data_IF_895057275279
#
_entry.id   IF_895057275279
#
_cell.length_a   1.000
_cell.length_b   1.000
_cell.length_c   1.000
_cell.angle_alpha   90.00
_cell.angle_beta   90.00
_cell.angle_gamma   90.00
#
_symmetry.space_group_name_H-M   'P 1'
#
loop_
_entity.id
_entity.type
_entity.pdbx_description
1 polymer ?
#
# COMPACT_ATOMS: atom_id res chain seq x y z
N UNK A 1 16.84 2.06 -19.00
CA UNK A 1 17.11 1.79 -17.96
C UNK A 1 15.92 2.58 -17.06
N UNK A 2 15.36 2.36 -16.33
CA UNK A 2 13.87 2.39 -15.27
C UNK A 2 14.29 3.71 -14.34
N UNK A 3 13.14 4.46 -14.79
CA UNK A 3 13.02 5.54 -13.48
C UNK A 3 12.66 4.91 -12.26
N UNK A 4 12.18 3.75 -12.28
CA UNK A 4 12.25 2.66 -11.01
C UNK A 4 12.90 3.03 -9.82
N UNK A 5 14.70 2.97 -9.99
CA UNK A 5 15.51 3.04 -9.21
C UNK A 5 15.36 4.78 -8.28
N UNK A 6 14.83 6.05 -8.98
CA UNK A 6 14.80 6.78 -8.26
C UNK A 6 13.22 6.98 -7.82
N UNK A 7 12.27 6.17 -8.07
CA UNK A 7 10.59 6.25 -7.18
C UNK A 7 11.35 5.08 -6.12
N UNK A 8 12.54 4.47 -6.12
CA UNK A 8 12.91 3.92 -4.68
C UNK A 8 14.22 4.92 -3.71
N UNK A 9 14.34 5.32 -4.66
CA UNK A 9 15.20 6.33 -3.88
C UNK A 9 14.54 7.55 -3.06
N UNK A 10 13.58 8.36 -3.59
CA UNK A 10 12.77 9.39 -3.23
C UNK A 10 11.92 8.71 -2.02
N UNK A 11 11.23 7.44 -2.50
CA UNK A 11 10.76 6.44 -1.13
C UNK A 11 10.86 6.03 0.04
N UNK A 12 12.50 6.15 0.06
CA UNK A 12 13.17 5.82 1.20
C UNK A 12 14.00 7.12 1.86
N UNK A 13 13.88 8.05 0.72
CA UNK A 13 14.36 10.03 1.40
C UNK A 13 13.01 10.00 2.40
N UNK A 14 11.87 9.99 1.60
CA UNK A 14 10.75 10.24 2.69
C UNK A 14 10.27 9.55 3.75
N UNK A 15 10.97 8.18 3.65
CA UNK A 15 10.85 7.66 4.65
C UNK A 15 11.84 7.67 6.07
N UNK A 16 13.19 8.21 5.38
CA UNK A 16 13.78 8.64 6.46
C UNK A 16 13.71 10.14 7.06
N UNK A 17 13.27 11.53 6.11
CA UNK A 17 12.67 12.27 6.45
C UNK A 17 11.39 12.02 8.06
N UNK A 18 10.58 11.38 7.41
CA UNK A 18 8.89 10.81 8.88
C UNK A 18 9.96 9.86 10.21
N UNK A 19 11.07 9.68 9.53
CA UNK A 19 11.89 8.50 11.16
C UNK A 19 12.51 9.79 11.80
N UNK A 20 12.90 10.93 10.73
CA UNK A 20 13.65 11.88 11.97
C UNK A 20 12.85 13.12 12.63
N UNK A 21 11.49 13.08 12.01
CA UNK A 21 10.57 14.56 12.35
C UNK A 21 11.01 15.33 11.88
N UNK A 22 11.70 15.57 10.61
CA UNK A 22 11.88 16.62 10.03
C UNK A 22 11.01 17.04 8.61
N UNK A 23 9.98 18.22 9.26
CA UNK A 23 9.51 18.43 8.53
C UNK A 23 9.97 19.41 7.19
N UNK A 24 10.70 20.03 7.13
CA UNK A 24 11.28 20.72 6.02
C UNK A 24 11.40 19.61 4.91
N UNK A 25 12.66 18.58 5.23
CA UNK A 25 13.01 17.60 4.77
C UNK A 25 11.62 16.87 4.03
N UNK A 26 10.52 16.62 5.06
CA UNK A 26 9.78 15.53 4.29
C UNK A 26 9.02 16.68 3.45
N UNK A 27 8.70 17.98 3.61
CA UNK A 27 8.21 18.64 2.74
C UNK A 27 8.94 18.77 1.15
N UNK A 28 10.47 18.84 1.08
CA UNK A 28 11.27 18.58 0.01
C UNK A 28 11.28 17.12 -0.70
N UNK A 29 11.50 16.05 -0.14
CA UNK A 29 11.10 14.85 -0.32
C UNK A 29 9.83 14.36 -0.64
N UNK A 30 8.63 14.64 -0.44
CA UNK A 30 7.28 14.78 -1.03
C UNK A 30 7.25 15.05 -2.57
N UNK A 31 8.11 16.57 -2.83
CA UNK A 31 8.04 17.00 -3.84
C UNK A 31 8.55 16.17 -5.00
N UNK A 32 9.78 15.52 -4.63
CA UNK A 32 10.68 14.47 -5.24
C UNK A 32 9.82 13.59 -5.25
N UNK A 33 9.07 12.75 -4.54
CA UNK A 33 8.51 11.76 -4.54
C UNK A 33 7.14 12.43 -6.08
N UNK A 34 6.67 13.22 -5.89
CA UNK A 34 5.80 13.51 -6.91
C UNK A 34 6.43 14.08 -7.85
N UNK A 35 7.14 14.34 -8.34
CA UNK A 35 8.24 14.63 -9.61
C UNK A 35 7.86 13.23 -10.05
N UNK A 36 8.42 12.36 -9.52
CA UNK A 36 8.66 10.74 -9.98
C UNK A 36 7.45 10.71 -10.74
N UNK A 37 6.07 10.68 -9.78
CA UNK A 37 4.22 10.67 -10.15
C UNK A 37 4.11 11.52 -11.52
N UNK A 38 4.41 12.26 -11.87
CA UNK A 38 4.71 13.07 -12.87
C UNK A 38 5.51 12.10 -13.66
N UNK A 39 6.58 12.36 -13.88
CA UNK A 39 7.21 11.64 -14.56
C UNK A 39 6.48 10.25 -15.43
N UNK A 40 6.13 9.37 -14.81
CA UNK A 40 5.87 8.49 -15.06
C UNK A 40 4.35 8.41 -15.82
N UNK A 41 3.46 9.58 -15.34
CA UNK A 41 2.54 9.84 -16.07
C UNK A 41 2.45 10.56 -17.12
N UNK A 42 3.32 10.92 -17.44
CA UNK A 42 3.90 11.44 -18.60
C UNK A 42 4.68 10.48 -20.04
N UNK A 43 5.67 9.76 -19.41
CA UNK A 43 5.63 8.19 -20.25
C UNK A 43 4.30 7.96 -20.69
N UNK A 44 3.78 7.70 -19.41
CA UNK A 44 1.93 6.89 -20.32
C UNK A 44 2.22 7.53 -21.36
N UNK A 45 1.22 8.92 -20.89
CA UNK A 45 0.53 9.63 -21.83
C UNK A 45 1.57 9.75 -23.42
N UNK A 46 2.86 9.69 -23.19
CA UNK A 46 3.33 9.51 -24.35
C UNK A 46 3.34 7.89 -25.28
N UNK A 47 3.04 7.43 -24.45
CA UNK A 47 2.91 6.12 -24.90
C UNK A 47 1.42 5.80 -25.25
N UNK A 48 0.44 6.75 -25.21
CA UNK A 48 -1.07 6.64 -25.25
C UNK A 48 -1.54 5.90 -24.36
N UNK A 49 -1.51 5.72 -23.08
CA UNK A 49 -1.44 4.29 -22.26
C UNK A 49 -2.35 5.24 -21.27
N UNK A 50 -2.18 6.69 -20.37
CA UNK A 50 -2.74 6.82 -19.34
C UNK A 50 -2.23 8.53 -19.46
N UNK A 51 -2.80 9.17 -18.46
CA UNK A 51 -2.41 10.66 -18.23
C UNK A 51 -2.47 10.77 -17.17
N UNK A 52 -1.68 12.20 -16.07
CA UNK A 52 -1.92 12.60 -15.05
C UNK A 52 -3.14 12.72 -14.55
N UNK A 53 -4.36 13.51 -15.44
CA UNK A 53 -5.29 13.32 -14.94
C UNK A 53 -6.03 11.88 -15.10
N UNK A 54 -6.00 11.00 -15.72
CA UNK A 54 -6.33 9.70 -15.40
C UNK A 54 -5.80 9.00 -13.95
N UNK A 55 -4.58 9.73 -13.76
CA UNK A 55 -3.85 8.70 -12.20
C UNK A 55 -4.49 9.58 -11.06
N UNK A 56 -5.15 10.85 -11.07
CA UNK A 56 -5.80 11.59 -10.04
C UNK A 56 -7.02 11.41 -10.14
N UNK A 57 -7.74 11.09 -11.44
CA UNK A 57 -9.18 10.51 -11.40
C UNK A 57 -9.47 9.18 -11.18
N UNK A 58 -8.25 8.21 -10.87
CA UNK A 58 -8.48 7.41 -10.51
C UNK A 58 -8.40 7.00 -9.02
N UNK A 59 -7.23 8.18 -8.32
CA UNK A 59 -7.47 7.57 -7.52
C UNK A 59 -8.24 8.82 -5.92
N UNK A 60 -9.14 9.43 -7.18
CA UNK A 60 -10.26 10.24 -6.14
C UNK A 60 -11.22 9.03 -6.14
N UNK A 61 -11.86 8.75 -7.47
CA UNK A 61 -12.61 7.82 -7.42
C UNK A 61 -12.54 6.18 -6.17
N UNK A 62 -11.32 5.98 -6.12
CA UNK A 62 -10.94 5.26 -4.90
C UNK A 62 -11.34 5.52 -3.90
N UNK A 63 -10.80 6.79 -3.83
CA UNK A 63 -11.09 7.55 -2.02
C UNK A 63 -12.65 7.11 -1.84
N UNK A 64 -13.31 8.53 -2.66
CA UNK A 64 -14.83 8.17 -2.61
C UNK A 64 -15.35 7.08 -2.17
N UNK A 65 -15.66 5.77 -3.34
CA UNK A 65 -15.60 4.39 -3.09
C UNK A 65 -14.99 3.82 -1.71
N UNK A 66 -14.15 4.12 -1.15
CA UNK A 66 -13.24 3.47 -0.14
C UNK A 66 -13.92 4.13 1.54
N UNK A 67 -14.79 5.34 0.85
CA UNK A 67 -15.14 6.08 2.38
C UNK A 67 -16.47 6.55 2.14
N UNK A 68 -17.03 5.43 2.13
CA UNK A 68 -18.90 5.50 2.40
C UNK A 68 -19.07 6.49 3.59
N UNK A 69 -18.81 6.45 4.63
CA UNK A 69 -18.85 7.34 5.94
C UNK A 69 -18.94 8.81 6.08
N UNK A 70 -18.59 9.17 4.71
CA UNK A 70 -17.93 10.61 4.14
C UNK A 70 -18.29 11.16 3.54
N UNK A 71 -18.38 10.71 2.34
CA UNK A 71 -19.09 10.35 0.68
C UNK A 71 -20.32 10.01 0.54
N UNK A 72 -21.12 9.50 1.31
CA UNK A 72 -22.62 8.40 1.04
C UNK A 72 -22.87 8.57 2.42
N UNK A 73 -24.06 7.24 2.44
CA UNK A 73 -25.26 7.50 3.48
C UNK A 73 -24.88 6.14 4.55
N UNK A 74 -23.28 5.92 4.44
CA UNK A 74 -22.73 4.79 5.41
C UNK A 74 -22.52 5.71 6.90
N UNK A 75 -23.12 4.84 7.53
CA UNK A 75 -22.82 5.17 9.43
C UNK A 75 -21.54 4.85 10.12
N UNK A 76 -20.20 5.17 10.44
CA UNK A 76 -19.61 4.64 10.89
C UNK A 76 -19.07 5.47 12.42
N UNK A 77 -19.48 5.04 13.64
CA UNK A 77 -19.44 5.58 14.62
C UNK A 77 -17.79 5.81 15.46
N UNK A 78 -17.05 4.69 15.21
CA UNK A 78 -15.42 4.43 15.07
C UNK A 78 -14.13 3.99 14.39
N UNK A 79 -13.53 4.37 14.49
CA UNK A 79 -12.08 4.12 13.45
C UNK A 79 -12.22 2.45 13.30
N UNK A 80 -12.84 1.91 14.16
CA UNK A 80 -13.01 0.32 14.02
C UNK A 80 -13.95 -0.21 12.73
N UNK A 81 -15.15 0.23 12.69
CA UNK A 81 -16.23 0.27 11.95
C UNK A 81 -15.74 0.76 10.41
N UNK A 82 -14.99 2.28 10.53
CA UNK A 82 -14.42 2.56 9.22
C UNK A 82 -13.33 1.76 8.88
N UNK A 83 -12.52 1.00 9.06
CA UNK A 83 -11.45 0.20 8.96
C UNK A 83 -12.20 -1.28 8.23
N UNK A 84 -12.86 -1.57 9.00
CA UNK A 84 -14.03 -3.13 8.56
C UNK A 84 -14.34 -2.49 7.23
N UNK A 85 -15.37 -1.05 7.06
CA UNK A 85 -15.70 -0.79 5.24
C UNK A 85 -15.08 -1.02 4.62
N UNK A 86 -13.60 -0.15 4.83
CA UNK A 86 -12.20 -0.13 3.84
C UNK A 86 -11.53 -1.61 3.29
N UNK A 87 -11.69 -2.23 4.43
CA UNK A 87 -11.18 -3.58 4.09
C UNK A 87 -12.34 -4.76 3.29
N UNK A 88 -13.65 -4.34 3.80
CA UNK A 88 -14.32 -5.45 2.77
C UNK A 88 -14.52 -4.95 1.66
N UNK A 89 -14.21 -3.48 1.16
CA UNK A 89 -14.80 -2.74 0.13
C UNK A 89 -13.44 -3.15 -0.53
N UNK A 90 -12.20 -3.13 0.00
CA UNK A 90 -11.01 -3.38 -1.24
C UNK A 90 -10.82 -4.79 -1.32
N UNK A 91 -11.48 -5.84 -0.84
CA UNK A 91 -11.74 -7.18 -0.72
C UNK A 91 -12.93 -7.69 -2.19
N UNK A 92 -13.61 -6.73 -2.26
CA UNK A 92 -14.27 -6.66 -3.64
C UNK A 92 -14.10 -6.39 -4.70
N UNK A 93 -12.84 -5.38 -4.70
CA UNK A 93 -12.36 -4.49 -5.90
C UNK A 93 -11.45 -5.25 -6.43
N UNK A 94 -11.17 -6.69 -5.64
CA UNK A 94 -9.82 -7.07 -6.39
C UNK A 94 -10.33 -8.30 -7.12
N UNK A 95 -10.47 -8.86 -8.61
CA UNK A 95 -10.28 -10.04 -9.36
C UNK A 95 -9.88 -11.47 -8.37
N UNK A 96 -11.00 -12.24 -7.89
CA UNK A 96 -10.90 -13.28 -7.07
C UNK A 96 -10.02 -14.31 -8.52
N UNK A 97 -8.87 -14.32 -8.52
CA UNK A 97 -8.20 -15.92 -8.81
C UNK A 97 -8.75 -16.93 -8.59
N UNK A 98 -9.02 -18.02 -9.37
CA UNK A 98 -9.74 -19.18 -9.33
C UNK A 98 -9.08 -19.84 -7.84
N UNK A 99 -8.00 -19.64 -7.57
CA UNK A 99 -7.55 -19.79 -5.88
C UNK A 99 -7.01 -18.87 -5.58
N UNK A 100 -7.88 -18.13 -4.32
CA UNK A 100 -7.38 -17.10 -3.91
C UNK A 100 -5.90 -17.66 -2.75
N UNK A 101 -5.60 -16.74 -2.97
CA UNK A 101 -4.60 -16.79 -1.20
C UNK A 101 -4.29 -15.99 -0.71
N UNK A 102 -3.63 -15.90 0.72
CA UNK A 102 -3.63 -14.80 1.54
C UNK A 102 -2.40 -13.93 1.22
N UNK A 103 -1.81 -14.63 0.42
CA UNK A 103 -0.55 -13.36 -0.24
C UNK A 103 -0.84 -12.74 -1.74
N UNK A 104 -1.80 -13.44 -2.54
CA UNK A 104 -2.21 -12.08 -3.26
C UNK A 104 -1.97 -11.23 -3.35
N UNK A 105 -1.48 -10.30 -3.98
CA UNK A 105 -1.32 -8.97 -4.19
C UNK A 105 -0.24 -8.66 -3.29
N UNK A 106 0.67 -9.28 -3.00
CA UNK A 106 2.17 -8.86 -2.50
C UNK A 106 2.92 -8.45 -3.25
N UNK A 107 3.05 -7.65 -3.27
CA UNK A 107 4.53 -7.12 -4.46
C UNK A 107 5.74 -8.11 -3.96
N UNK A 108 6.24 -8.86 -5.33
CA UNK A 108 7.24 -9.33 -5.35
C UNK A 108 8.88 -8.89 -5.27
N UNK A 109 8.51 -7.56 -5.29
CA UNK A 109 10.00 -6.94 -5.49
C UNK A 109 9.69 -5.94 -4.06
N UNK A 110 9.32 -6.01 -3.09
CA UNK A 110 9.56 -5.49 -1.62
C UNK A 110 10.83 -6.09 -1.28
N UNK A 111 11.19 -5.34 -0.39
CA UNK A 111 12.54 -5.66 0.52
C UNK A 111 12.47 -6.78 1.04
N UNK A 112 13.22 -7.76 1.51
CA UNK A 112 12.95 -9.00 2.21
C UNK A 112 12.68 -9.42 3.90
N UNK A 113 12.53 -8.04 4.50
CA UNK A 113 12.30 -7.88 5.85
C UNK A 113 10.52 -7.49 5.39
N UNK A 114 10.49 -6.64 4.39
CA UNK A 114 9.32 -5.93 4.19
C UNK A 114 8.07 -6.65 3.67
N UNK A 115 8.96 -7.56 2.79
CA UNK A 115 7.94 -8.89 2.66
C UNK A 115 7.35 -9.91 3.17
N UNK A 116 8.58 -10.34 4.36
CA UNK A 116 8.38 -10.83 5.34
C UNK A 116 7.51 -10.41 6.42
N UNK A 117 7.56 -9.14 6.56
CA UNK A 117 6.43 -8.86 7.83
C UNK A 117 4.79 -8.83 6.87
N UNK A 118 4.82 -8.41 6.11
CA UNK A 118 3.96 -7.92 5.20
C UNK A 118 2.79 -9.82 5.05
N UNK A 119 3.84 -10.82 4.45
CA UNK A 119 3.55 -11.63 4.70
C UNK A 119 2.94 -12.53 6.08
N UNK A 120 3.66 -12.41 6.63
CA UNK A 120 3.30 -12.65 8.30
C UNK A 120 2.09 -12.00 8.37
N UNK A 121 1.88 -10.95 8.97
CA UNK A 121 0.47 -9.86 9.19
C UNK A 121 -0.35 -10.58 8.10
N UNK A 122 -0.63 -11.26 6.80
CA UNK A 122 -1.08 -11.08 6.37
C UNK A 122 -2.07 -12.96 6.17
N UNK A 123 -1.05 -13.93 6.48
CA UNK A 123 -1.20 -15.04 7.44
C UNK A 123 -1.95 -15.26 8.49
N UNK A 124 -1.41 -14.38 9.60
CA UNK A 124 -1.61 -14.11 11.30
C UNK A 124 -3.64 -13.82 10.88
N UNK A 125 -3.60 -12.66 10.04
CA UNK A 125 -5.50 -12.40 9.54
C UNK A 125 -6.21 -13.70 9.35
N UNK A 126 -5.42 -14.68 8.78
CA UNK A 126 -6.11 -16.07 8.40
C UNK A 126 -6.19 -16.63 9.55
N UNK A 127 -5.60 -16.46 10.55
CA UNK A 127 -5.80 -17.21 12.00
C UNK A 127 -4.57 -18.41 12.22
N UNK A 128 -3.57 -17.86 11.30
CA UNK A 128 -2.12 -18.41 11.51
C UNK A 128 -0.95 -17.90 11.93
N UNK A 129 -1.48 -17.94 13.07
CA UNK A 129 -0.88 -17.24 13.93
C UNK A 129 0.25 -18.43 15.17
N UNK A 130 1.58 -18.51 15.65
CA UNK A 130 2.03 -18.95 16.49
C UNK A 130 1.12 -18.77 17.97
N UNK A 131 0.84 -19.67 19.22
CA UNK A 131 -0.06 -19.45 20.23
C UNK A 131 1.10 -18.59 21.32
N UNK A 132 2.27 -18.82 21.30
CA UNK A 132 3.53 -17.94 22.12
C UNK A 132 4.92 -17.93 21.90
N UNK A 133 5.99 -17.13 21.78
CA UNK A 133 6.70 -17.01 21.57
C UNK A 133 7.73 -18.19 21.93
N UNK A 134 7.39 -19.11 23.00
CA UNK A 134 8.36 -20.29 22.91
C UNK A 134 7.74 -21.33 21.80
N UNK A 135 7.15 -21.21 21.50
CA UNK A 135 6.60 -22.10 20.27
C UNK A 135 7.17 -21.46 18.83
N UNK A 136 7.51 -20.45 18.96
CA UNK A 136 8.26 -19.76 17.98
C UNK A 136 9.89 -19.93 17.61
N UNK A 137 10.49 -20.21 18.79
CA UNK A 137 11.61 -20.03 19.16
C UNK A 137 11.95 -21.77 18.74
N UNK A 138 11.22 -22.76 19.34
CA UNK A 138 10.64 -24.18 19.54
C UNK A 138 10.89 -24.57 17.58
N UNK A 139 10.11 -23.90 16.80
CA UNK A 139 10.34 -24.14 15.42
C UNK A 139 11.28 -23.38 14.63
N UNK A 140 11.77 -22.40 15.12
CA UNK A 140 13.07 -22.15 14.40
C UNK A 140 14.45 -22.32 14.61
N UNK A 141 14.16 -23.23 15.81
CA UNK A 141 15.53 -24.51 16.30
C UNK A 141 15.25 -25.81 15.42
N UNK A 142 14.04 -26.17 14.43
CA UNK A 142 14.33 -27.17 13.72
C UNK A 142 15.57 -27.38 12.14
#
# INVERSE_FOLDING_TARGET
ASLRRYLLEETYEVAEAIDRDDPDALCEELGDLLLQVVFHARLGAEAGLFDAGDVCAGICAKLVRRHPHIFGDAVAEDSETVLAHWNAIKAREKPRPERPSALDGVPASLPALSLALETSRRVVRQGFEWPDLPAVFAKAAE
#
